data_IF_267556494002
#
_entry.id   IF_267556494002
#
_cell.length_a   1.000
_cell.length_b   1.000
_cell.length_c   1.000
_cell.angle_alpha   90.00
_cell.angle_beta   90.00
_cell.angle_gamma   90.00
#
_symmetry.space_group_name_H-M   'P 1'
#
loop_
_entity.id
_entity.type
_entity.pdbx_description
1 polymer ?
#
# COMPACT_ATOMS: atom_id res chain seq x y z
N UNK A 1 -0.21 15.99 -0.98
CA UNK A 1 -0.40 15.27 -2.52
C UNK A 1 1.17 14.82 -2.80
N UNK A 2 2.23 15.68 -2.61
CA UNK A 2 3.38 14.98 -3.37
C UNK A 2 3.74 13.69 -2.14
N UNK A 3 3.49 14.35 -1.17
CA UNK A 3 4.15 13.00 0.58
C UNK A 3 3.25 11.96 0.26
N UNK A 4 2.23 11.82 -0.45
CA UNK A 4 1.15 10.41 -0.35
C UNK A 4 1.72 9.38 -1.43
N UNK A 5 1.76 10.85 -2.47
CA UNK A 5 2.63 9.68 -3.54
C UNK A 5 3.94 9.07 -3.69
N UNK A 6 4.57 9.68 -2.79
CA UNK A 6 5.74 9.55 -2.59
C UNK A 6 5.54 7.90 -1.57
N UNK A 7 4.37 8.14 -0.33
CA UNK A 7 4.57 7.11 0.45
C UNK A 7 4.26 5.85 -0.36
N UNK A 8 2.88 6.11 -1.03
CA UNK A 8 2.49 4.90 -1.89
C UNK A 8 3.57 4.32 -2.84
N UNK A 9 4.52 5.23 -3.34
CA UNK A 9 5.95 4.63 -4.43
C UNK A 9 6.30 4.00 -3.47
N UNK A 10 6.90 4.60 -2.15
CA UNK A 10 7.79 3.65 -1.44
C UNK A 10 6.98 2.31 -1.23
N UNK A 11 6.08 2.25 -0.62
CA UNK A 11 5.38 1.03 -0.39
C UNK A 11 5.24 -0.22 -1.36
N UNK A 12 4.42 0.72 -2.88
CA UNK A 12 5.04 -0.21 -3.80
C UNK A 12 6.38 -1.01 -4.54
N UNK A 13 7.37 -0.44 -3.99
CA UNK A 13 8.76 -0.40 -3.88
C UNK A 13 8.89 -2.11 -2.59
N UNK A 14 8.38 -1.75 -1.32
CA UNK A 14 8.31 -2.38 -0.29
C UNK A 14 7.76 -3.99 -0.89
N UNK A 15 6.38 -3.63 -1.32
CA UNK A 15 5.59 -4.92 -2.15
C UNK A 15 6.43 -5.13 -3.11
N UNK A 16 7.39 -4.84 -3.51
CA UNK A 16 8.19 -5.44 -5.07
C UNK A 16 9.14 -6.36 -4.19
N UNK A 17 9.87 -5.81 -3.35
CA UNK A 17 10.71 -6.35 -2.42
C UNK A 17 10.51 -7.51 -2.12
N UNK A 18 9.16 -7.83 -1.39
CA UNK A 18 8.51 -9.23 -1.06
C UNK A 18 8.59 -9.70 -2.14
N UNK A 19 8.34 -9.99 -2.99
CA UNK A 19 8.24 -10.76 -4.13
C UNK A 19 9.53 -11.14 -4.89
N UNK A 20 10.27 -10.42 -5.08
CA UNK A 20 11.93 -10.44 -5.88
C UNK A 20 12.45 -11.21 -4.57
N UNK A 21 12.16 -11.09 -3.47
CA UNK A 21 12.80 -11.82 -2.20
C UNK A 21 12.69 -13.34 -1.83
N UNK A 22 11.22 -13.35 -2.02
CA UNK A 22 10.44 -14.59 -2.06
C UNK A 22 9.77 -15.49 -3.11
N UNK A 23 9.55 -14.99 -3.66
CA UNK A 23 9.03 -15.47 -4.90
C UNK A 23 7.43 -14.97 -5.29
N UNK A 24 7.09 -14.78 -6.39
CA UNK A 24 5.02 -14.61 -6.56
C UNK A 24 4.14 -15.92 -6.31
N UNK A 25 4.66 -16.93 -5.89
CA UNK A 25 3.71 -18.31 -6.16
C UNK A 25 3.15 -18.00 -4.37
N UNK A 26 3.26 -17.97 -4.03
CA UNK A 26 2.76 -17.62 -2.11
C UNK A 26 2.76 -15.91 -1.88
N UNK A 27 3.64 -15.06 -2.43
CA UNK A 27 3.18 -13.60 -2.43
C UNK A 27 2.80 -13.17 -3.33
N UNK A 28 1.42 -13.76 -4.29
CA UNK A 28 0.72 -13.09 -5.70
C UNK A 28 0.11 -11.98 -5.01
N UNK A 29 -0.26 -11.57 -3.43
CA UNK A 29 -1.13 -10.68 -3.19
C UNK A 29 -0.14 -9.53 -3.27
N UNK A 30 1.50 -9.75 -2.38
CA UNK A 30 2.20 -8.35 -2.47
C UNK A 30 2.35 -7.72 -3.72
N UNK A 31 2.41 -8.91 -5.11
CA UNK A 31 2.62 -8.47 -6.12
C UNK A 31 1.32 -7.31 -6.76
N UNK A 32 0.39 -8.02 -6.59
CA UNK A 32 -0.43 -7.14 -6.58
C UNK A 32 -0.82 -5.51 -6.10
N UNK A 33 -0.79 -6.21 -5.12
CA UNK A 33 -0.25 -4.33 -4.09
C UNK A 33 0.51 -3.64 -4.76
N UNK A 34 1.95 -4.42 -5.22
CA UNK A 34 3.16 -3.54 -6.03
C UNK A 34 2.22 -2.45 -7.27
N UNK A 35 1.75 -3.21 -7.97
CA UNK A 35 0.92 -2.51 -9.12
C UNK A 35 0.08 -1.61 -8.66
N UNK A 36 -1.14 -1.75 -7.41
CA UNK A 36 -1.86 -0.78 -7.08
C UNK A 36 -1.59 0.30 -6.71
N UNK A 37 -0.52 0.42 -6.03
CA UNK A 37 0.47 1.44 -5.33
C UNK A 37 1.19 2.25 -5.60
N UNK A 38 2.11 1.40 -6.94
CA UNK A 38 1.88 2.52 -8.32
C UNK A 38 1.58 2.88 -8.95
N UNK A 39 0.27 2.25 -9.50
CA UNK A 39 -0.87 3.42 -10.29
C UNK A 39 -1.24 4.25 -9.15
N UNK A 40 -1.87 4.33 -7.67
CA UNK A 40 -2.28 5.10 -6.86
C UNK A 40 -0.99 6.28 -6.97
N UNK A 41 0.16 5.89 -6.40
CA UNK A 41 0.93 6.75 -6.38
C UNK A 41 1.28 8.21 -8.11
N UNK A 42 0.71 7.50 -8.82
CA UNK A 42 1.08 8.25 -10.55
C UNK A 42 -0.23 8.68 -10.14
N UNK A 43 -1.51 8.13 -10.23
CA UNK A 43 -2.99 8.83 -10.01
C UNK A 43 -2.98 10.12 -8.90
N UNK A 44 -2.61 10.14 -7.72
CA UNK A 44 -2.24 10.83 -6.74
C UNK A 44 -1.00 12.19 -7.13
N UNK A 45 -0.14 12.08 -7.81
CA UNK A 45 0.71 12.99 -8.36
C UNK A 45 0.38 13.64 -9.71
N UNK A 46 -0.85 13.45 -10.46
CA UNK A 46 -1.87 13.67 -11.48
C UNK A 46 -2.75 14.56 -10.86
N UNK A 47 -3.28 14.11 -9.85
CA UNK A 47 -4.44 15.06 -9.29
C UNK A 47 -5.39 14.35 -9.86
N UNK A 48 -5.68 13.03 -10.51
CA UNK A 48 -6.76 12.28 -10.97
C UNK A 48 -7.62 12.44 -9.84
N UNK A 49 -9.51 12.66 -10.36
CA UNK A 49 -10.78 13.00 -9.46
C UNK A 49 -10.63 11.47 -8.57
N UNK A 50 -11.29 12.01 -8.09
CA UNK A 50 -11.27 10.45 -6.65
C UNK A 50 -10.01 9.24 -6.59
N UNK A 51 -8.69 9.87 -6.67
CA UNK A 51 -7.72 9.29 -6.44
C UNK A 51 -7.63 8.90 -5.05
N UNK A 52 -7.83 9.67 -3.98
CA UNK A 52 -8.01 9.98 -2.53
C UNK A 52 -8.44 8.98 -2.00
N UNK A 53 -10.18 8.53 -2.37
CA UNK A 53 -10.70 7.73 -2.18
C UNK A 53 -10.74 6.25 -2.46
N UNK A 54 -9.97 5.72 -3.79
CA UNK A 54 -8.97 4.75 -4.07
C UNK A 54 -8.01 4.32 -3.19
N UNK A 55 -6.87 5.16 -3.16
CA UNK A 55 -6.42 5.12 -1.74
C UNK A 55 -7.01 4.53 -0.59
N UNK A 56 -7.64 5.34 -0.05
CA UNK A 56 -8.11 5.05 1.08
C UNK A 56 -9.09 3.71 1.52
N UNK A 57 -9.93 3.15 0.37
CA UNK A 57 -10.46 2.19 -0.12
C UNK A 57 -9.37 0.68 -0.01
N UNK A 58 -8.40 0.76 -1.14
CA UNK A 58 -7.76 0.40 -1.35
C UNK A 58 -6.81 -0.09 -0.64
N UNK A 59 -5.97 0.72 0.07
CA UNK A 59 -4.98 0.62 1.27
C UNK A 59 -5.98 -0.15 2.75
N UNK A 60 -7.09 0.23 3.45
CA UNK A 60 -7.90 -0.28 3.86
C UNK A 60 -8.27 -1.31 3.82
N UNK A 61 -8.28 -2.25 2.48
CA UNK A 61 -8.59 -3.61 2.16
C UNK A 61 -7.33 -4.36 2.23
N UNK A 62 -5.86 -3.92 1.67
CA UNK A 62 -4.73 -4.16 1.79
C UNK A 62 -4.23 -4.91 3.07
N UNK A 63 -4.14 -3.14 4.19
CA UNK A 63 -4.13 -3.75 5.66
C UNK A 63 -4.86 -4.53 6.41
N UNK A 64 -5.97 -4.66 5.60
CA UNK A 64 -7.24 -5.90 6.38
C UNK A 64 -6.75 -7.27 6.14
N UNK A 65 -6.55 -7.43 4.92
CA UNK A 65 -5.28 -8.92 4.35
C UNK A 65 -4.62 -9.18 4.63
N UNK A 66 -3.39 -7.88 4.77
CA UNK A 66 -2.04 -8.26 5.33
C UNK A 66 -2.54 -8.65 6.61
N UNK A 67 -3.07 -8.05 7.79
CA UNK A 67 -3.72 -8.52 9.16
C UNK A 67 -3.88 -9.73 9.04
N UNK A 68 -4.78 -10.22 8.47
CA UNK A 68 -5.47 -11.77 8.67
C UNK A 68 -4.67 -12.85 7.90
N UNK A 69 -3.38 -11.81 7.33
CA UNK A 69 -2.61 -13.50 6.78
C UNK A 69 -1.52 -13.75 7.23
N UNK A 70 -1.25 -12.76 8.22
CA UNK A 70 0.12 -12.30 9.10
C UNK A 70 0.65 -13.22 9.74
N UNK A 71 0.13 -14.40 10.18
CA UNK A 71 0.89 -15.45 10.53
C UNK A 71 0.60 -16.55 9.71
N UNK A 72 0.22 -16.46 8.34
CA UNK A 72 -0.10 -18.30 7.36
C UNK A 72 0.81 -18.35 6.29
N UNK A 73 1.57 -16.89 6.17
CA UNK A 73 2.89 -17.14 4.99
C UNK A 73 4.06 -17.54 6.16
N UNK A 74 4.99 -18.88 5.81
CA UNK A 74 6.19 -18.78 6.44
C UNK A 74 7.28 -17.87 5.47
N UNK A 75 7.68 -16.67 5.98
CA UNK A 75 9.11 -15.90 5.79
C UNK A 75 8.97 -15.06 6.99
N UNK A 76 10.42 -14.48 6.87
CA UNK A 76 10.84 -13.21 7.40
C UNK A 76 9.34 -11.97 7.79
N UNK A 77 9.37 -11.71 8.66
CA UNK A 77 8.33 -11.01 9.14
C UNK A 77 8.51 -9.10 9.37
N UNK A 78 9.32 -9.09 9.16
CA UNK A 78 10.06 -7.43 9.23
C UNK A 78 9.77 -6.45 8.33
N UNK A 79 9.45 -7.32 7.29
CA UNK A 79 8.92 -6.76 5.68
C UNK A 79 7.74 -6.38 6.04
N UNK A 80 7.09 -7.16 6.55
CA UNK A 80 5.31 -7.41 6.67
C UNK A 80 4.37 -6.30 7.76
N UNK A 81 5.85 -6.03 9.08
CA UNK A 81 5.57 -4.96 9.78
C UNK A 81 5.95 -3.58 9.35
N UNK A 82 6.74 -3.31 8.72
CA UNK A 82 7.09 -2.16 7.94
C UNK A 82 6.30 -1.85 6.88
N UNK A 83 5.67 -3.28 6.04
CA UNK A 83 4.79 -2.61 5.60
C UNK A 83 3.33 -2.23 5.56
N UNK A 84 2.86 -2.82 6.37
CA UNK A 84 1.95 -2.90 7.96
C UNK A 84 1.69 -1.12 8.57
N UNK A 85 2.52 -1.16 8.78
CA UNK A 85 2.73 0.38 9.55
C UNK A 85 2.85 1.37 8.67
N UNK A 86 3.44 1.23 6.95
CA UNK A 86 3.63 2.30 6.51
C UNK A 86 1.85 2.48 5.61
N UNK A 87 1.60 1.17 5.76
CA UNK A 87 -0.50 1.27 4.93
C UNK A 87 -0.99 2.15 6.13
N UNK A 88 -0.60 1.82 7.30
CA UNK A 88 -1.83 2.84 8.38
C UNK A 88 -1.60 4.25 8.34
N UNK A 89 0.08 4.50 8.11
CA UNK A 89 0.25 5.54 7.91
C UNK A 89 -0.83 6.46 6.48
N UNK A 90 -0.67 5.78 5.32
CA UNK A 90 -0.77 6.51 4.25
C UNK A 90 -2.67 6.35 4.61
N UNK A 91 -3.04 5.46 5.32
CA UNK A 91 -4.57 5.12 5.35
C UNK A 91 -4.91 6.84 6.44
N UNK A 92 -4.08 7.15 7.17
CA UNK A 92 -4.45 8.16 8.34
C UNK A 92 -4.31 9.61 7.43
N UNK A 93 -2.96 9.30 6.81
CA UNK A 93 -3.04 10.50 5.84
C UNK A 93 -4.04 10.80 4.77
N UNK A 94 -3.85 9.97 4.04
CA UNK A 94 -5.83 9.90 3.28
C UNK A 94 -6.69 10.55 3.76
N UNK A 95 -7.28 9.79 4.54
CA UNK A 95 -8.09 10.15 5.57
C UNK A 95 -8.15 11.60 6.09
N UNK A 96 -7.30 11.91 6.32
CA UNK A 96 -7.02 13.59 6.94
C UNK A 96 -7.10 14.33 5.64
N UNK A 97 -6.47 13.89 4.74
CA UNK A 97 -6.30 14.73 3.38
C UNK A 97 -7.85 15.25 2.21
N UNK A 98 -8.59 13.77 2.55
CA UNK A 98 -9.51 13.86 2.26
C UNK A 98 -10.74 14.86 2.92
N UNK A 99 -11.18 14.83 4.61
CA UNK A 99 -11.54 15.65 5.28
C UNK A 99 -10.87 17.40 5.07
N UNK A 100 -9.64 17.61 4.65
CA UNK A 100 -9.19 18.94 4.79
C UNK A 100 -9.02 19.51 3.23
N UNK A 101 -9.93 18.51 2.22
CA UNK A 101 -9.93 19.04 1.05
C UNK A 101 -11.48 18.86 0.49
N UNK A 102 -12.43 19.30 1.21
CA UNK A 102 -13.70 18.80 1.56
C UNK A 102 -13.68 19.87 2.30
#
# INVERSE_FOLDING_TARGET
MMVLAGLLALDAVLHGIVVARFGARENAPFLVFTVIYAGLAIAVFLMVPYALWAVLLLTAFGLIGLTVTFGKVRRDKTLDVVIWGLDLVILIDTAYLLYATW
#
